data_IF_754821402703
#
_entry.id   IF_754821402703
#
_cell.length_a   1.000
_cell.length_b   1.000
_cell.length_c   1.000
_cell.angle_alpha   90.00
_cell.angle_beta   90.00
_cell.angle_gamma   90.00
#
_symmetry.space_group_name_H-M   'P 1'
#
loop_
_entity.id
_entity.type
_entity.pdbx_description
1 polymer ?
#
# COMPACT_ATOMS: atom_id res chain seq x y z
N UNK A 1 39.88 5.68 55.56
CA UNK A 1 39.83 4.77 54.56
C UNK A 1 41.39 3.85 54.40
N UNK A 2 42.57 4.36 54.57
CA UNK A 2 43.81 3.48 55.14
C UNK A 2 43.91 2.51 55.53
N UNK A 3 43.39 3.25 57.08
CA UNK A 3 43.79 2.32 58.33
C UNK A 3 42.63 1.09 57.98
N UNK A 4 41.54 1.33 57.52
CA UNK A 4 40.07 -0.02 57.22
C UNK A 4 40.95 -0.85 56.10
N UNK A 5 41.49 -0.21 55.77
CA UNK A 5 42.07 -1.25 54.49
C UNK A 5 43.06 -1.86 55.30
N UNK A 6 44.04 -1.60 56.31
CA UNK A 6 45.59 -2.20 56.85
C UNK A 6 44.63 -3.15 57.88
N UNK A 7 43.63 -2.97 58.40
CA UNK A 7 42.89 -4.10 59.08
C UNK A 7 42.42 -5.08 58.42
N UNK A 8 41.50 -4.78 57.19
CA UNK A 8 41.60 -5.93 56.51
C UNK A 8 42.77 -6.99 55.63
N UNK A 9 44.35 -6.28 55.58
CA UNK A 9 45.26 -6.92 55.20
C UNK A 9 45.97 -7.58 56.54
N UNK A 10 46.09 -7.46 57.81
CA UNK A 10 45.90 -8.30 58.90
C UNK A 10 45.14 -10.04 58.98
N UNK A 11 46.43 -10.88 59.60
CA UNK A 11 45.85 -12.51 59.38
C UNK A 11 44.84 -12.35 60.57
N UNK A 12 43.69 -13.21 60.76
CA UNK A 12 42.88 -13.40 61.56
C UNK A 12 43.71 -13.96 62.80
N UNK A 13 44.98 -14.62 62.42
CA UNK A 13 45.34 -15.13 63.75
C UNK A 13 46.66 -14.70 64.49
N UNK A 14 47.35 -13.84 63.38
CA UNK A 14 48.36 -13.17 63.57
C UNK A 14 48.46 -11.32 63.31
N UNK A 15 47.80 -10.60 64.31
CA UNK A 15 47.63 -8.90 63.76
C UNK A 15 48.67 -8.58 63.12
N UNK A 16 49.95 -8.98 63.42
CA UNK A 16 50.81 -8.13 63.09
C UNK A 16 51.67 -8.80 61.73
N UNK A 17 51.49 -9.67 61.15
CA UNK A 17 51.31 -10.09 59.91
C UNK A 17 50.95 -10.17 58.45
N UNK A 18 51.03 -9.11 57.41
CA UNK A 18 49.98 -9.10 56.76
C UNK A 18 49.52 -10.39 55.53
N UNK A 19 48.52 -10.36 55.29
CA UNK A 19 48.09 -11.75 54.44
C UNK A 19 48.69 -11.54 53.07
N UNK A 20 48.81 -12.58 52.69
CA UNK A 20 49.65 -13.08 51.70
C UNK A 20 49.39 -14.19 50.23
N UNK A 21 48.80 -14.88 51.03
CA UNK A 21 48.37 -16.22 50.57
C UNK A 21 46.88 -16.60 50.66
N UNK A 22 46.41 -17.07 49.67
CA UNK A 22 44.79 -17.35 49.85
C UNK A 22 44.89 -19.19 49.62
N UNK A 23 44.38 -19.93 50.53
CA UNK A 23 44.28 -21.47 51.03
C UNK A 23 43.20 -21.52 50.23
N UNK A 24 43.25 -23.01 48.70
CA UNK A 24 41.71 -22.78 48.17
C UNK A 24 41.00 -23.89 49.01
N UNK A 25 42.04 -24.78 49.23
CA UNK A 25 41.03 -26.15 49.86
C UNK A 25 40.30 -25.50 51.18
N UNK A 26 40.29 -24.69 51.48
CA UNK A 26 39.64 -23.94 52.73
C UNK A 26 39.02 -22.62 52.31
N UNK A 27 38.91 -21.85 51.32
CA UNK A 27 38.65 -20.65 50.94
C UNK A 27 38.82 -19.50 51.72
N UNK A 28 40.62 -19.79 52.84
CA UNK A 28 40.32 -18.46 53.14
C UNK A 28 41.82 -17.78 53.03
N UNK A 29 42.45 -16.50 53.26
CA UNK A 29 43.34 -16.18 53.10
C UNK A 29 44.26 -16.05 54.33
N UNK A 30 45.58 -16.26 53.97
CA UNK A 30 46.09 -16.54 55.53
C UNK A 30 47.82 -15.01 55.33
N UNK A 31 48.35 -15.53 56.43
CA UNK A 31 50.17 -15.02 56.63
C UNK A 31 50.92 -16.19 55.76
N UNK A 32 51.90 -15.96 55.39
CA UNK A 32 53.23 -16.95 55.57
C UNK A 32 53.14 -17.94 56.70
N UNK A 33 53.19 -16.93 58.18
CA UNK A 33 53.11 -18.17 59.20
C UNK A 33 52.06 -19.35 59.11
N UNK A 34 50.74 -19.14 59.03
CA UNK A 34 49.80 -20.02 58.70
C UNK A 34 49.65 -20.72 57.58
N UNK A 35 50.66 -19.98 56.27
CA UNK A 35 50.43 -21.18 55.21
C UNK A 35 51.63 -22.08 55.51
N UNK A 36 52.53 -22.12 56.02
CA UNK A 36 53.72 -22.94 56.66
C UNK A 36 52.97 -23.91 57.60
N UNK A 37 52.33 -23.20 58.82
CA UNK A 37 52.09 -24.44 59.57
C UNK A 37 51.01 -24.52 59.64
N UNK A 38 50.00 -24.20 59.63
CA UNK A 38 48.32 -24.96 59.41
C UNK A 38 48.19 -25.57 57.74
N UNK A 39 48.30 -24.39 56.90
CA UNK A 39 48.36 -24.76 55.39
C UNK A 39 49.51 -25.80 54.82
N UNK A 40 50.10 -26.32 55.28
CA UNK A 40 51.43 -27.05 55.02
C UNK A 40 50.95 -27.81 54.26
N UNK A 41 49.93 -28.54 54.24
CA UNK A 41 49.60 -29.64 53.86
C UNK A 41 48.68 -29.75 53.13
N UNK A 42 47.89 -28.46 52.81
CA UNK A 42 46.99 -27.98 51.41
C UNK A 42 47.73 -27.94 50.23
N UNK A 43 46.89 -28.48 49.16
CA UNK A 43 47.26 -28.77 48.13
C UNK A 43 47.72 -27.64 47.38
N UNK A 44 46.57 -26.37 47.31
CA UNK A 44 46.13 -25.47 46.58
C UNK A 44 46.50 -24.04 47.14
N UNK A 45 47.89 -24.22 47.68
CA UNK A 45 47.78 -22.51 48.14
C UNK A 45 48.66 -21.49 47.24
N UNK A 46 48.24 -20.45 47.00
CA UNK A 46 48.74 -19.69 46.02
C UNK A 46 49.54 -17.95 46.67
N UNK A 47 49.81 -17.80 46.65
CA UNK A 47 50.16 -16.14 46.46
C UNK A 47 49.64 -15.23 45.95
N UNK A 48 48.61 -14.17 46.76
CA UNK A 48 47.43 -13.16 46.58
C UNK A 48 47.80 -12.46 45.51
N UNK A 49 49.12 -12.10 45.10
CA UNK A 49 49.48 -11.38 43.91
C UNK A 49 49.62 -12.38 42.43
N UNK A 50 49.53 -13.24 41.91
CA UNK A 50 49.60 -14.30 41.40
C UNK A 50 48.03 -14.53 41.05
N UNK A 51 47.15 -14.32 41.91
CA UNK A 51 45.77 -14.65 41.97
C UNK A 51 45.21 -13.24 41.44
N UNK A 52 45.40 -12.42 41.76
CA UNK A 52 45.02 -11.01 41.80
C UNK A 52 45.53 -10.48 40.04
N UNK A 53 46.95 -10.61 39.72
CA UNK A 53 47.19 -10.97 38.31
C UNK A 53 46.65 -12.02 37.26
N UNK A 54 45.70 -13.10 38.03
CA UNK A 54 45.45 -13.82 36.97
C UNK A 54 43.99 -13.29 36.27
N UNK A 55 43.23 -13.01 37.59
CA UNK A 55 41.70 -12.34 37.33
C UNK A 55 42.10 -11.04 36.97
N UNK A 56 43.05 -10.66 37.02
CA UNK A 56 42.94 -8.94 36.03
C UNK A 56 43.07 -9.27 34.84
N UNK A 57 43.80 -9.96 33.91
CA UNK A 57 43.48 -10.60 32.92
C UNK A 57 42.41 -11.04 32.25
N UNK A 58 41.55 -11.83 33.18
CA UNK A 58 40.58 -12.23 33.03
C UNK A 58 39.27 -11.49 33.27
N UNK A 59 39.18 -10.43 33.79
CA UNK A 59 38.22 -9.25 33.82
C UNK A 59 38.83 -8.34 33.08
N UNK A 60 40.12 -7.96 32.00
CA UNK A 60 40.12 -7.33 31.04
C UNK A 60 39.94 -7.96 29.46
N UNK A 61 39.98 -9.72 29.77
CA UNK A 61 38.92 -10.30 28.77
C UNK A 61 37.86 -10.21 28.30
N UNK A 62 37.10 -9.99 29.72
CA UNK A 62 35.59 -9.94 29.91
C UNK A 62 35.06 -8.60 29.72
N UNK A 63 35.92 -7.42 30.12
CA UNK A 63 35.34 -6.04 29.34
C UNK A 63 35.68 -5.63 28.06
N UNK A 64 36.66 -6.37 27.14
CA UNK A 64 36.36 -6.46 26.39
C UNK A 64 35.28 -7.15 25.32
N UNK A 65 35.43 -8.17 26.07
CA UNK A 65 34.11 -8.72 25.40
C UNK A 65 32.64 -8.05 25.11
N UNK A 66 32.43 -7.54 26.92
CA UNK A 66 31.30 -6.90 27.03
C UNK A 66 31.19 -5.79 26.41
N UNK A 67 32.56 -5.06 26.00
CA UNK A 67 32.50 -3.73 25.26
C UNK A 67 31.98 -3.97 23.46
N UNK A 68 32.33 -5.11 23.33
CA UNK A 68 32.06 -5.97 21.76
C UNK A 68 31.09 -6.33 21.34
N UNK A 69 30.29 -6.77 22.68
CA UNK A 69 28.55 -7.16 22.51
C UNK A 69 27.56 -6.02 22.96
N UNK A 70 28.14 -4.94 23.82
CA UNK A 70 27.34 -3.53 23.68
C UNK A 70 27.70 -3.07 21.88
N UNK A 71 28.83 -2.88 21.97
CA UNK A 71 28.64 -2.56 20.18
C UNK A 71 27.94 -3.13 19.40
N UNK A 72 27.86 -4.29 19.15
CA UNK A 72 27.30 -5.18 18.42
C UNK A 72 25.54 -4.55 18.54
N UNK A 73 24.85 -4.43 19.93
CA UNK A 73 23.72 -4.43 19.69
C UNK A 73 23.33 -3.44 19.55
N UNK A 74 24.11 -1.94 19.76
CA UNK A 74 23.81 -0.89 19.22
C UNK A 74 23.82 -0.67 17.50
N UNK A 75 24.98 -1.50 17.11
CA UNK A 75 25.13 -1.61 15.33
C UNK A 75 23.64 -2.46 14.59
N UNK A 76 23.13 -3.19 15.61
CA UNK A 76 22.15 -4.40 15.03
C UNK A 76 20.63 -2.82 15.25
N UNK A 77 20.53 -2.23 16.28
CA UNK A 77 19.29 -1.23 16.77
C UNK A 77 19.97 -0.16 15.48
N UNK A 78 20.92 0.64 15.15
CA UNK A 78 21.11 1.62 13.95
C UNK A 78 20.39 0.30 12.84
N UNK A 79 20.71 -0.85 12.56
CA UNK A 79 20.40 -1.50 11.53
C UNK A 79 18.96 -2.03 11.52
N UNK A 80 17.85 -2.20 12.19
CA UNK A 80 16.99 -2.55 12.34
C UNK A 80 16.05 -0.99 12.20
N UNK A 81 16.42 0.11 12.43
CA UNK A 81 16.20 1.69 12.36
C UNK A 81 16.41 1.95 10.86
N UNK A 82 17.49 1.61 10.11
CA UNK A 82 17.34 1.91 8.95
C UNK A 82 16.86 1.01 8.36
N UNK A 83 15.96 -0.27 8.37
CA UNK A 83 15.72 -0.92 7.66
C UNK A 83 14.37 -0.65 7.76
N UNK A 84 13.59 -0.23 9.08
CA UNK A 84 12.06 0.36 8.83
C UNK A 84 11.90 1.53 8.27
N UNK A 85 12.94 2.13 8.52
CA UNK A 85 12.69 3.62 7.59
C UNK A 85 12.91 2.92 5.97
N UNK A 86 13.29 2.30 5.85
CA UNK A 86 13.74 2.24 4.31
C UNK A 86 12.12 1.17 4.15
N UNK A 87 11.72 0.36 4.73
CA UNK A 87 10.24 -0.15 4.46
C UNK A 87 8.91 1.08 4.21
N UNK A 88 9.25 1.67 5.53
CA UNK A 88 8.02 2.52 5.29
C UNK A 88 8.54 3.46 4.04
N UNK A 89 9.69 3.71 3.10
CA UNK A 89 9.60 4.73 2.26
C UNK A 89 8.85 3.45 1.03
N UNK A 90 8.93 2.39 1.20
CA UNK A 90 8.76 1.19 0.12
C UNK A 90 7.48 1.80 0.50
N UNK A 91 6.65 1.48 1.89
CA UNK A 91 4.81 1.39 1.29
C UNK A 91 4.54 2.97 1.16
N UNK A 92 5.04 3.86 1.66
CA UNK A 92 4.45 5.07 1.12
C UNK A 92 4.89 5.49 -0.54
N UNK A 93 5.88 5.32 -0.72
CA UNK A 93 5.81 4.92 -2.82
C UNK A 93 4.69 4.38 -3.25
N UNK A 94 4.77 3.06 -2.41
CA UNK A 94 3.62 2.04 -2.80
C UNK A 94 2.01 2.60 -2.73
N UNK A 95 1.48 3.03 -1.35
CA UNK A 95 0.79 3.71 -1.60
C UNK A 95 0.45 4.63 -2.45
N UNK A 96 1.27 6.08 -2.74
CA UNK A 96 1.30 7.28 -3.73
C UNK A 96 1.11 6.68 -5.19
N UNK A 97 1.85 5.48 -5.30
CA UNK A 97 1.34 4.77 -6.92
C UNK A 97 -0.07 4.45 -7.13
N UNK A 98 -0.52 3.78 -6.12
CA UNK A 98 -1.87 2.83 -5.53
C UNK A 98 -2.93 4.21 -5.98
N UNK A 99 -2.75 5.18 -5.36
CA UNK A 99 -3.30 6.32 -5.61
C UNK A 99 -3.70 7.31 -7.03
N UNK A 100 -2.35 7.01 -7.59
CA UNK A 100 -2.03 7.71 -8.89
C UNK A 100 -2.86 7.29 -10.00
N UNK A 101 -2.97 5.61 -9.75
CA UNK A 101 -3.55 4.36 -10.61
C UNK A 101 -5.20 4.97 -10.50
N UNK A 102 -5.40 4.48 -9.03
CA UNK A 102 -7.15 4.68 -8.78
C UNK A 102 -7.52 6.10 -9.30
N UNK A 103 -6.61 7.12 -9.33
CA UNK A 103 -7.30 8.38 -10.17
C UNK A 103 -7.12 8.08 -11.37
N UNK A 104 -6.41 7.42 -12.18
CA UNK A 104 -6.13 7.64 -13.70
C UNK A 104 -7.14 6.71 -13.98
N UNK A 105 -7.53 5.60 -13.47
CA UNK A 105 -8.80 4.70 -13.85
C UNK A 105 -10.04 5.43 -13.49
N UNK A 106 -10.42 6.29 -12.15
CA UNK A 106 -11.96 7.17 -12.44
C UNK A 106 -11.44 8.03 -13.76
N UNK A 107 -10.43 9.19 -13.99
CA UNK A 107 -10.71 10.03 -15.38
C UNK A 107 -10.62 8.98 -16.32
N UNK A 108 -9.81 8.24 -16.81
CA UNK A 108 -10.20 7.18 -18.01
C UNK A 108 -11.91 6.79 -18.15
N UNK A 109 -12.42 6.09 -17.21
CA UNK A 109 -13.94 5.83 -17.03
C UNK A 109 -14.95 6.63 -17.10
N UNK A 110 -14.65 8.07 -16.50
CA UNK A 110 -15.62 9.16 -16.70
C UNK A 110 -15.46 9.94 -18.39
N UNK A 111 -14.27 9.92 -19.20
CA UNK A 111 -13.44 10.21 -20.34
C UNK A 111 -14.58 8.92 -21.05
N UNK A 112 -14.53 7.77 -20.87
CA UNK A 112 -15.15 6.85 -22.23
C UNK A 112 -16.26 6.80 -21.59
N UNK A 113 -17.00 7.38 -20.51
CA UNK A 113 -18.42 7.39 -20.47
C UNK A 113 -19.03 8.82 -21.11
N UNK A 114 -18.40 9.63 -21.23
CA UNK A 114 -18.58 10.82 -22.28
C UNK A 114 -18.34 10.77 -23.53
N UNK A 115 -17.67 10.05 -24.09
CA UNK A 115 -17.39 9.67 -25.11
C UNK A 115 -18.57 8.73 -25.77
N UNK A 116 -18.92 7.79 -24.93
CA UNK A 116 -20.10 6.97 -25.37
C UNK A 116 -21.53 8.04 -25.61
N UNK A 117 -21.55 8.36 -24.49
CA UNK A 117 -22.51 9.63 -24.72
C UNK A 117 -22.87 10.24 -25.45
N UNK A 118 -21.78 10.97 -25.70
CA UNK A 118 -21.71 11.56 -26.72
C UNK A 118 -21.77 11.12 -28.37
N UNK A 119 -21.25 9.78 -28.51
CA UNK A 119 -21.58 8.90 -29.87
C UNK A 119 -23.18 8.25 -29.76
N UNK A 120 -23.58 7.93 -29.02
CA UNK A 120 -25.09 7.89 -28.65
C UNK A 120 -26.29 9.16 -29.08
N UNK A 121 -25.68 10.41 -28.53
CA UNK A 121 -26.34 11.52 -29.23
C UNK A 121 -26.46 11.83 -30.81
N UNK A 122 -24.94 12.02 -31.13
CA UNK A 122 -24.95 12.23 -32.53
C UNK A 122 -25.64 11.32 -33.01
N UNK A 123 -25.76 9.57 -32.91
CA UNK A 123 -26.11 8.74 -33.75
C UNK A 123 -27.29 9.07 -34.02
N UNK A 124 -28.07 9.35 -32.54
CA UNK A 124 -29.96 9.95 -32.42
C UNK A 124 -30.18 11.10 -33.38
N UNK A 125 -29.34 12.08 -33.63
CA UNK A 125 -29.55 13.23 -34.37
C UNK A 125 -29.84 12.99 -35.88
N UNK A 126 -28.76 11.56 -36.22
CA UNK A 126 -28.44 11.25 -37.24
C UNK A 126 -29.50 10.79 -37.66
N UNK A 127 -29.90 9.45 -36.74
CA UNK A 127 -31.44 8.95 -37.00
C UNK A 127 -32.40 9.63 -36.96
N UNK A 128 -32.73 10.63 -36.41
CA UNK A 128 -33.63 11.48 -36.47
C UNK A 128 -33.84 12.55 -37.62
N UNK A 129 -32.53 12.80 -37.90
CA UNK A 129 -32.74 13.52 -39.21
C UNK A 129 -33.10 12.39 -40.73
N UNK A 130 -32.39 11.47 -40.78
CA UNK A 130 -33.22 10.26 -41.76
C UNK A 130 -34.72 9.98 -41.64
N UNK A 131 -35.01 9.44 -40.41
CA UNK A 131 -36.68 9.39 -39.83
C UNK A 131 -37.36 10.82 -40.83
N UNK A 132 -36.87 11.89 -40.72
CA UNK A 132 -37.71 13.01 -41.34
C UNK A 132 -37.44 13.51 -42.48
N UNK A 133 -36.23 12.95 -43.13
CA UNK A 133 -36.34 12.96 -44.85
C UNK A 133 -36.97 11.94 -45.33
N UNK A 134 -36.74 10.61 -44.85
CA UNK A 134 -37.23 9.61 -45.15
C UNK A 134 -39.34 9.88 -45.26
N UNK A 135 -39.52 10.29 -44.43
CA UNK A 135 -41.12 10.77 -44.04
C UNK A 135 -41.36 11.76 -45.20
N UNK A 136 -40.53 12.84 -45.41
CA UNK A 136 -40.43 13.92 -46.29
C UNK A 136 -40.69 13.18 -47.81
N UNK A 137 -40.25 12.46 -47.93
CA UNK A 137 -39.74 11.37 -49.76
C UNK A 137 -41.13 10.86 -49.83
N UNK A 138 -41.48 10.09 -48.56
CA UNK A 138 -42.86 9.22 -48.80
C UNK A 138 -44.08 10.22 -48.60
N UNK A 139 -44.04 11.20 -48.21
CA UNK A 139 -45.19 11.90 -48.31
C UNK A 139 -45.26 12.74 -49.73
N UNK A 140 -44.44 12.80 -50.39
CA UNK A 140 -44.15 13.46 -51.78
C UNK A 140 -44.53 12.53 -52.54
N UNK A 141 -44.66 11.10 -52.46
CA UNK A 141 -44.74 10.47 -53.11
C UNK A 141 -46.38 9.80 -53.50
N UNK A 142 -46.98 9.70 -52.10
CA UNK A 142 -48.28 9.92 -52.39
C UNK A 142 -48.95 10.86 -52.90
N UNK A 143 -48.79 11.80 -53.00
CA UNK A 143 -49.95 12.61 -54.38
C UNK A 143 -49.11 12.31 -55.19
N UNK A 144 -48.44 11.82 -56.12
CA UNK A 144 -48.13 11.97 -57.46
C UNK A 144 -48.62 10.24 -57.42
N UNK A 145 -48.27 9.70 -56.54
CA UNK A 145 -49.33 8.25 -56.89
C UNK A 145 -50.59 8.18 -57.10
N UNK A 146 -51.07 8.92 -56.37
CA UNK A 146 -52.58 9.30 -56.01
C UNK A 146 -53.52 10.01 -57.64
N UNK A 147 -52.55 11.01 -57.82
CA UNK A 147 -52.81 12.14 -58.99
C UNK A 147 -53.66 11.41 -59.86
N UNK A 148 -53.09 10.34 -60.54
CA UNK A 148 -54.18 9.69 -61.82
C UNK A 148 -55.04 8.93 -61.22
N UNK A 149 -55.28 8.65 -60.19
CA UNK A 149 -56.63 8.26 -59.93
C UNK A 149 -57.82 9.18 -59.42
N UNK A 150 -56.91 10.62 -58.76
CA UNK A 150 -57.76 11.96 -58.56
C UNK A 150 -58.47 12.57 -59.71
N UNK A 151 -57.42 12.30 -60.87
CA UNK A 151 -57.91 13.08 -61.86
C UNK A 151 -59.22 12.19 -63.18
N UNK A 152 -58.92 11.04 -62.71
CA UNK A 152 -59.85 9.96 -63.30
C UNK A 152 -61.58 9.94 -62.69
N UNK A 153 -61.26 9.92 -61.52
CA UNK A 153 -62.47 10.43 -60.24
C UNK A 153 -63.16 11.95 -60.69
N UNK A 154 -62.49 12.79 -61.13
CA UNK A 154 -62.70 13.69 -61.25
C UNK A 154 -63.40 14.52 -62.99
N UNK A 155 -62.53 13.19 -63.69
CA UNK A 155 -63.12 13.22 -64.97
C UNK A 155 -64.58 12.34 -65.43
N UNK A 156 -64.94 11.40 -64.13
CA UNK A 156 -66.05 10.47 -63.74
C UNK A 156 -67.35 11.95 -63.50
N UNK A 157 -67.05 12.50 -62.40
CA UNK A 157 -68.17 13.60 -62.28
C UNK A 157 -68.19 14.48 -63.19
N UNK A 158 -66.91 15.04 -64.14
CA UNK A 158 -67.57 15.47 -65.40
C UNK A 158 -68.33 15.02 -66.18
N UNK A 159 -68.06 13.83 -65.89
CA UNK A 159 -68.95 13.39 -67.26
C UNK A 159 -70.66 13.08 -66.57
N UNK A 160 -70.50 12.69 -65.32
CA UNK A 160 -72.23 12.53 -64.92
C UNK A 160 -72.98 13.98 -64.69
N UNK A 161 -71.96 15.31 -64.54
CA UNK A 161 -72.72 16.54 -64.54
C UNK A 161 -73.39 16.82 -66.03
N UNK A 162 -72.40 16.27 -67.31
CA UNK A 162 -73.09 16.31 -68.77
C UNK A 162 -74.17 15.35 -68.79
N UNK A 163 -73.61 14.49 -68.15
CA UNK A 163 -75.32 13.78 -68.45
C UNK A 163 -76.41 14.05 -67.95
N UNK A 164 -76.32 14.38 -66.80
CA UNK A 164 -77.47 15.01 -66.07
C UNK A 164 -77.76 16.51 -66.89
N UNK A 165 -77.16 17.84 -67.21
CA UNK A 165 -77.47 18.11 -68.13
C UNK A 165 -77.55 17.94 -69.39
N UNK A 166 -77.82 17.29 -69.85
CA UNK A 166 -77.96 16.07 -71.21
C UNK A 166 -79.25 15.77 -71.42
N UNK A 167 -79.56 15.20 -69.82
CA UNK A 167 -81.08 15.01 -69.67
C UNK A 167 -82.08 15.65 -69.16
N UNK A 168 -81.35 17.02 -68.55
CA UNK A 168 -82.08 18.28 -68.57
C UNK A 168 -82.61 18.80 -69.61
N UNK A 169 -81.93 18.79 -70.83
CA UNK A 169 -81.89 19.64 -72.10
C UNK A 169 -83.06 18.62 -73.16
N UNK A 170 -82.56 17.00 -72.93
CA UNK A 170 -83.80 16.19 -73.35
C UNK A 170 -85.29 16.64 -72.80
N UNK A 171 -85.00 16.62 -71.46
CA UNK A 171 -86.71 16.34 -70.73
C UNK A 171 -87.18 18.14 -71.62
N UNK A 172 -86.57 19.22 -71.39
CA UNK A 172 -87.11 20.75 -72.15
C UNK A 172 -87.45 20.29 -73.82
N UNK A 173 -87.25 19.63 -74.40
CA UNK A 173 -87.28 19.35 -75.76
C UNK A 173 -89.15 18.36 -75.80
N UNK A 174 -89.68 17.73 -74.80
CA UNK A 174 -90.55 17.57 -74.75
C UNK A 174 -91.63 18.44 -74.67
N UNK A 175 -91.87 19.78 -73.87
CA UNK A 175 -92.62 20.68 -73.53
C UNK A 175 -92.89 21.51 -74.52
N UNK A 176 -92.68 21.68 -75.71
CA UNK A 176 -93.17 22.45 -76.48
C UNK A 176 -94.48 21.47 -77.53
#
# INVERSE_FOLDING_TARGET
MQELLKSLMACPNHEKEEVVYLCKDHDTTCCNKCAMADHRKCEEVKVLSDIVHDTNVDCFALKTVLHDLQQQSENLLEHERKHEEFVSKIESKALSSLKTIKQKLFDMHAQLESEVLSAIADKKKVIGEQIITNNKNTCQLIPNSSQPLLNTLRNLERMNTLFSCSSALKRMRYVV
#
